data_IF_656969378001
#
_entry.id   IF_656969378001
#
_cell.length_a   1.000
_cell.length_b   1.000
_cell.length_c   1.000
_cell.angle_alpha   90.00
_cell.angle_beta   90.00
_cell.angle_gamma   90.00
#
_symmetry.space_group_name_H-M   'P 1'
#
loop_
_entity.id
_entity.type
_entity.pdbx_description
1 polymer ?
#
# COMPACT_ATOMS: atom_id res chain seq x y z
N UNK A 1 -34.37 34.61 -78.76
CA UNK A 1 -34.75 33.89 -77.18
C UNK A 1 -33.66 32.81 -76.84
N UNK A 2 -33.22 33.30 -75.23
CA UNK A 2 -31.75 32.70 -74.75
C UNK A 2 -31.94 33.02 -73.26
N UNK A 3 -32.44 32.35 -72.63
CA UNK A 3 -32.76 32.81 -71.20
C UNK A 3 -31.28 32.17 -70.26
N UNK A 4 -31.28 32.86 -69.38
CA UNK A 4 -29.92 32.71 -68.46
C UNK A 4 -30.38 31.83 -67.58
N UNK A 5 -29.55 30.44 -67.13
CA UNK A 5 -29.93 30.00 -65.79
C UNK A 5 -29.30 30.40 -64.93
N UNK A 6 -29.86 29.84 -63.26
CA UNK A 6 -29.27 30.21 -62.52
C UNK A 6 -28.63 29.13 -61.63
N UNK A 7 -27.49 29.62 -61.57
CA UNK A 7 -25.72 29.13 -60.77
C UNK A 7 -26.25 28.87 -59.19
N UNK A 8 -26.74 27.71 -58.77
CA UNK A 8 -27.04 27.26 -57.77
C UNK A 8 -25.71 27.15 -56.62
N UNK A 9 -25.33 28.35 -55.77
CA UNK A 9 -24.70 28.57 -54.73
C UNK A 9 -24.80 27.14 -53.75
N UNK A 10 -24.39 26.01 -54.02
CA UNK A 10 -24.02 25.01 -52.32
C UNK A 10 -23.29 25.81 -51.30
N UNK A 11 -23.58 26.45 -50.54
CA UNK A 11 -22.46 26.81 -49.42
C UNK A 11 -22.92 25.34 -48.70
N UNK A 12 -21.53 24.88 -48.30
CA UNK A 12 -20.96 23.86 -47.77
C UNK A 12 -20.57 24.82 -45.95
N UNK A 13 -21.26 24.79 -45.39
CA UNK A 13 -20.75 25.07 -43.83
C UNK A 13 -20.30 24.12 -43.00
N UNK A 14 -18.64 23.75 -42.76
CA UNK A 14 -18.36 22.88 -42.40
C UNK A 14 -18.06 23.37 -40.78
N UNK A 15 -18.83 22.32 -40.44
CA UNK A 15 -19.42 22.42 -38.68
C UNK A 15 -17.77 21.73 -38.32
N UNK A 16 -17.23 22.85 -38.08
CA UNK A 16 -15.64 21.72 -36.91
C UNK A 16 -15.89 21.41 -35.35
N UNK A 17 -16.32 20.45 -35.32
CA UNK A 17 -16.73 19.97 -33.88
C UNK A 17 -15.17 19.57 -33.81
N UNK A 18 -15.36 20.94 -32.54
CA UNK A 18 -14.01 20.98 -32.04
C UNK A 18 -14.40 19.44 -30.72
N UNK A 19 -13.68 18.59 -31.24
CA UNK A 19 -13.67 17.66 -29.78
C UNK A 19 -12.49 17.84 -28.99
N UNK A 20 -13.02 18.38 -28.24
CA UNK A 20 -12.68 19.05 -26.70
C UNK A 20 -12.02 17.11 -26.22
N UNK A 21 -10.69 16.90 -26.21
CA UNK A 21 -10.23 15.73 -26.48
C UNK A 21 -10.24 15.77 -24.25
N UNK A 22 -11.14 15.66 -23.38
CA UNK A 22 -10.75 15.84 -21.99
C UNK A 22 -9.81 13.91 -22.00
N UNK A 23 -8.33 14.97 -22.20
CA UNK A 23 -7.27 13.78 -21.57
C UNK A 23 -7.89 13.86 -20.17
N UNK A 24 -8.41 12.36 -20.32
CA UNK A 24 -8.16 12.06 -18.78
C UNK A 24 -7.04 11.38 -18.25
N UNK A 25 -6.19 12.58 -17.83
CA UNK A 25 -5.08 12.42 -16.87
C UNK A 25 -5.50 11.37 -15.94
N UNK A 26 -5.41 9.93 -16.18
CA UNK A 26 -5.91 9.14 -14.64
C UNK A 26 -4.55 8.78 -13.65
N UNK A 27 -5.37 9.45 -12.86
CA UNK A 27 -4.36 9.75 -11.59
C UNK A 27 -4.10 8.40 -10.96
N UNK A 28 -2.45 8.35 -10.83
CA UNK A 28 -1.86 7.55 -10.23
C UNK A 28 -1.67 7.50 -8.89
N UNK A 29 -1.57 9.13 -8.67
CA UNK A 29 -1.80 8.86 -6.90
C UNK A 29 -2.95 8.49 -6.76
N UNK A 30 -3.04 7.86 -5.08
CA UNK A 30 -4.26 7.68 -4.09
C UNK A 30 -4.81 8.53 -3.65
N UNK A 31 -6.28 9.02 -4.34
CA UNK A 31 -7.02 9.77 -3.93
C UNK A 31 -6.64 10.64 -2.27
N UNK A 32 -6.78 9.91 -1.25
CA UNK A 32 -6.61 9.92 0.24
C UNK A 32 -5.60 10.28 0.58
N UNK A 33 -4.58 11.13 1.28
CA UNK A 33 -3.43 10.41 2.33
C UNK A 33 -3.33 9.37 3.06
N UNK A 34 -2.17 8.96 2.91
CA UNK A 34 -1.87 7.84 4.09
C UNK A 34 -2.44 6.54 3.44
N UNK A 35 -2.41 6.37 2.42
CA UNK A 35 -3.10 5.21 1.37
C UNK A 35 -2.04 4.74 0.07
N UNK A 36 -2.08 3.62 -0.07
CA UNK A 36 -1.93 2.99 -1.13
C UNK A 36 -2.62 2.40 -2.46
N UNK A 37 -2.20 2.18 -3.46
CA UNK A 37 -2.91 2.03 -4.49
C UNK A 37 -1.89 1.09 -5.66
N UNK A 38 -2.33 -0.08 -5.97
CA UNK A 38 -1.46 -0.90 -7.17
C UNK A 38 -1.43 -0.05 -8.10
N UNK A 39 -0.77 0.37 -8.68
CA UNK A 39 -0.48 0.58 -10.33
C UNK A 39 -0.77 -0.19 -11.42
N UNK A 40 -2.04 -0.14 -12.38
CA UNK A 40 -2.03 -0.86 -13.68
C UNK A 40 -0.68 -1.00 -14.29
N UNK A 41 -0.95 -2.00 -14.72
CA UNK A 41 0.55 -2.14 -16.08
C UNK A 41 0.38 -1.26 -16.89
N UNK A 42 -0.14 -0.70 -17.38
CA UNK A 42 -0.05 0.35 -18.43
C UNK A 42 0.77 1.24 -17.73
N UNK A 43 0.72 1.79 -16.28
CA UNK A 43 1.19 2.43 -15.73
C UNK A 43 0.49 3.74 -15.39
N UNK A 44 -0.77 3.65 -15.51
CA UNK A 44 -1.50 5.25 -15.97
C UNK A 44 -2.51 4.75 -14.89
N UNK A 45 -3.13 3.82 -14.76
CA UNK A 45 -4.41 4.01 -13.81
C UNK A 45 -3.17 3.23 -12.18
N UNK A 46 -4.31 3.73 -11.27
CA UNK A 46 -4.28 2.98 -10.16
C UNK A 46 -5.36 2.29 -9.48
N UNK A 47 -5.46 1.17 -8.57
CA UNK A 47 -6.60 0.64 -8.10
C UNK A 47 -6.32 0.84 -6.25
N UNK A 48 -7.00 1.10 -5.74
CA UNK A 48 -6.98 1.56 -4.16
C UNK A 48 -6.61 -0.22 -3.57
N UNK A 49 -5.36 -0.22 -2.84
CA UNK A 49 -5.30 -1.46 -1.64
C UNK A 49 -6.60 -1.82 -0.86
N UNK A 50 -6.79 -2.66 -0.72
CA UNK A 50 -7.97 -2.84 0.47
C UNK A 50 -7.47 -2.73 1.64
N UNK A 51 -7.96 -1.77 3.07
CA UNK A 51 -7.43 -1.40 4.65
C UNK A 51 -7.76 -2.92 4.97
N UNK A 52 -6.91 -3.36 5.31
CA UNK A 52 -6.64 -4.52 6.67
C UNK A 52 -7.14 -4.12 7.99
N UNK A 53 -8.02 -5.01 8.53
CA UNK A 53 -8.39 -5.05 10.34
C UNK A 53 -6.79 -5.72 11.00
N UNK A 54 -6.19 -5.03 11.55
CA UNK A 54 -5.10 -5.27 12.19
C UNK A 54 -5.46 -5.97 13.82
N UNK A 55 -4.61 -6.57 14.63
CA UNK A 55 -4.98 -6.96 15.77
C UNK A 55 -3.64 -7.39 16.05
N UNK A 56 -3.10 -6.37 17.04
CA UNK A 56 -2.49 -7.13 17.79
C UNK A 56 -2.29 -8.45 19.06
N UNK A 57 -1.73 -9.22 18.75
CA UNK A 57 -2.01 -10.37 19.71
C UNK A 57 -0.25 -11.07 20.44
N UNK A 58 -0.48 -11.21 21.87
CA UNK A 58 0.68 -11.69 22.48
C UNK A 58 0.09 -13.11 22.94
N UNK A 59 1.46 -14.24 22.45
CA UNK A 59 1.12 -15.49 22.53
C UNK A 59 2.49 -16.24 23.33
N UNK A 60 1.95 -16.67 24.11
CA UNK A 60 2.62 -17.63 25.95
C UNK A 60 3.20 -18.93 24.88
N UNK A 61 4.73 -19.07 25.02
CA UNK A 61 5.32 -20.18 24.28
C UNK A 61 5.72 -21.15 25.10
N UNK A 62 4.95 -21.11 26.41
CA UNK A 62 5.28 -21.91 27.35
C UNK A 62 5.29 -21.51 28.61
N UNK A 63 5.55 -22.12 29.78
CA UNK A 63 5.52 -21.72 31.24
C UNK A 63 7.26 -21.06 31.03
N UNK A 64 8.47 -21.93 30.72
CA UNK A 64 9.47 -21.12 30.68
C UNK A 64 9.78 -20.26 29.49
N UNK A 65 9.33 -20.27 28.23
CA UNK A 65 9.73 -19.69 27.34
C UNK A 65 8.28 -18.56 27.14
N UNK A 66 8.42 -17.39 27.90
CA UNK A 66 7.83 -16.31 27.43
C UNK A 66 6.85 -16.28 26.27
N UNK A 67 6.51 -15.13 25.92
CA UNK A 67 5.69 -14.63 25.05
C UNK A 67 6.39 -13.99 23.62
N UNK A 68 5.59 -14.26 22.77
CA UNK A 68 5.80 -13.30 21.28
C UNK A 68 4.44 -11.84 21.47
N UNK A 69 4.84 -11.09 20.80
CA UNK A 69 3.61 -10.53 19.89
C UNK A 69 3.82 -10.62 18.87
N UNK A 70 2.79 -10.44 18.03
CA UNK A 70 2.64 -10.76 17.08
C UNK A 70 1.60 -9.46 16.34
N UNK A 71 1.76 -9.20 14.83
CA UNK A 71 0.39 -8.51 14.53
C UNK A 71 -0.48 -9.47 13.37
N UNK A 72 -1.67 -9.48 13.56
CA UNK A 72 -2.55 -10.10 12.49
C UNK A 72 -3.62 -9.70 11.76
N UNK A 73 -3.96 -9.92 10.99
CA UNK A 73 -4.50 -9.64 9.84
C UNK A 73 -5.32 -10.55 9.73
N UNK A 74 -6.82 -10.16 9.14
CA UNK A 74 -8.26 -10.51 9.02
C UNK A 74 -7.62 -11.86 7.92
N UNK A 75 -8.41 -12.64 8.16
CA UNK A 75 -8.27 -13.42 6.40
C UNK A 75 -6.85 -14.29 6.19
N UNK A 76 -7.31 -15.34 5.63
CA UNK A 76 -5.81 -16.40 5.03
C UNK A 76 -5.17 -16.08 4.00
N UNK A 77 -6.02 -14.86 3.38
CA UNK A 77 -5.44 -14.41 2.08
C UNK A 77 -5.98 -13.04 2.02
N UNK A 78 -5.00 -12.32 1.20
CA UNK A 78 -5.47 -10.53 1.28
C UNK A 78 -6.44 -10.78 -0.27
N UNK A 79 -7.19 -9.90 -0.13
CA UNK A 79 -8.17 -9.82 -1.03
C UNK A 79 -7.66 -8.81 -2.69
N UNK A 80 -6.61 -8.79 -2.71
CA UNK A 80 -6.13 -7.99 -3.83
C UNK A 80 -4.60 -8.83 -4.18
N UNK A 81 -4.52 -9.54 -5.31
CA UNK A 81 -3.39 -10.16 -5.53
C UNK A 81 -3.03 -9.34 -7.15
N UNK A 82 -1.21 -9.82 -6.68
CA UNK A 82 -0.19 -9.04 -7.57
C UNK A 82 0.74 -9.22 -7.97
N UNK A 83 1.71 -9.55 -9.09
CA UNK A 83 2.68 -9.71 -9.55
C UNK A 83 4.40 -9.35 -8.76
N UNK A 84 5.33 -9.98 -8.92
CA UNK A 84 6.56 -10.76 -7.94
C UNK A 84 7.08 -9.27 -7.79
N UNK A 85 6.78 -7.58 -8.80
CA UNK A 85 7.49 -7.31 -9.29
C UNK A 85 6.56 -5.59 -9.43
N UNK A 86 5.25 -5.59 -8.76
CA UNK A 86 4.24 -4.76 -8.86
C UNK A 86 4.69 -3.40 -8.27
N UNK A 87 4.65 -2.58 -9.07
CA UNK A 87 4.54 -0.42 -9.06
C UNK A 87 3.24 -0.29 -7.90
N UNK A 88 3.52 0.44 -7.14
CA UNK A 88 2.80 0.79 -5.84
C UNK A 88 2.56 2.33 -5.97
N UNK A 89 1.46 3.22 -5.95
CA UNK A 89 1.58 4.51 -5.82
C UNK A 89 1.29 4.66 -4.42
N UNK A 90 1.64 5.54 -3.19
CA UNK A 90 1.51 6.07 -2.19
C UNK A 90 1.47 7.98 -1.98
N UNK A 91 0.90 8.28 -1.03
CA UNK A 91 0.42 9.18 -0.83
C UNK A 91 0.77 9.75 0.60
N UNK A 92 2.02 10.09 1.27
CA UNK A 92 2.65 10.16 2.35
C UNK A 92 1.61 11.27 3.05
N UNK A 93 1.18 10.83 4.32
CA UNK A 93 0.26 12.21 5.04
C UNK A 93 1.12 13.24 5.55
N UNK A 94 2.33 13.17 6.02
CA UNK A 94 3.36 14.37 5.78
C UNK A 94 4.26 14.14 4.84
N UNK A 95 3.91 15.99 4.31
CA UNK A 95 4.93 15.61 3.33
C UNK A 95 5.99 16.08 3.50
N UNK A 96 6.53 16.64 4.35
CA UNK A 96 7.86 17.10 5.11
C UNK A 96 8.71 15.93 5.82
N UNK A 97 8.07 15.23 5.89
CA UNK A 97 9.04 14.14 6.78
C UNK A 97 9.38 12.70 5.22
N UNK A 98 10.36 12.06 5.36
CA UNK A 98 10.96 11.25 4.16
C UNK A 98 9.84 10.27 4.41
N UNK A 99 9.74 9.98 2.82
CA UNK A 99 8.44 8.76 2.78
C UNK A 99 8.86 7.42 3.39
N UNK A 100 10.17 7.05 3.39
CA UNK A 100 10.91 5.50 4.11
C UNK A 100 10.32 5.89 5.45
N UNK A 101 10.16 6.94 6.07
CA UNK A 101 9.63 6.68 7.66
C UNK A 101 7.84 6.09 7.71
N UNK A 102 7.02 6.48 6.77
CA UNK A 102 5.50 6.03 6.92
C UNK A 102 5.41 5.28 6.35
N UNK A 103 6.06 4.47 5.47
CA UNK A 103 5.68 2.91 5.14
C UNK A 103 6.94 2.29 5.00
N UNK A 104 6.30 0.84 5.59
CA UNK A 104 7.16 -0.17 5.47
C UNK A 104 6.64 -1.24 4.88
N UNK A 105 7.23 -2.47 4.18
CA UNK A 105 6.69 -3.59 3.58
C UNK A 105 6.86 -4.59 4.45
N UNK A 106 5.99 -5.75 5.15
CA UNK A 106 6.38 -6.46 6.08
C UNK A 106 5.99 -7.76 5.11
N UNK A 107 6.37 -8.98 5.17
CA UNK A 107 5.91 -10.21 4.85
C UNK A 107 4.76 -10.97 6.12
N UNK A 108 4.18 -11.92 5.58
CA UNK A 108 3.16 -12.62 6.68
C UNK A 108 3.13 -13.72 6.61
N UNK A 109 3.10 -14.84 7.73
CA UNK A 109 2.85 -16.06 7.57
C UNK A 109 1.65 -16.55 7.23
N UNK A 110 1.29 -17.12 6.62
CA UNK A 110 -0.59 -17.27 6.51
C UNK A 110 -0.86 -18.65 7.61
N UNK A 111 -1.84 -18.51 8.29
CA UNK A 111 -2.44 -19.40 9.60
C UNK A 111 -3.75 -19.64 8.88
N UNK A 112 -4.76 -20.63 9.27
CA UNK A 112 -6.27 -21.42 8.81
C UNK A 112 -7.08 -19.80 8.55
N UNK A 113 -7.03 -18.99 9.31
CA UNK A 113 -7.72 -17.62 9.51
C UNK A 113 -7.13 -16.66 9.60
N UNK A 114 -6.60 -16.70 9.72
CA UNK A 114 -5.41 -14.99 9.73
C UNK A 114 -3.92 -15.10 9.34
N UNK A 115 -3.56 -13.94 9.05
CA UNK A 115 -1.89 -13.57 8.54
C UNK A 115 -0.95 -12.98 9.62
N UNK A 116 -0.26 -13.83 10.04
CA UNK A 116 0.73 -13.30 10.88
C UNK A 116 1.62 -12.78 11.02
N UNK A 117 2.68 -11.82 11.00
CA UNK A 117 3.87 -10.87 11.53
C UNK A 117 4.22 -10.82 13.38
N UNK A 118 5.19 -11.79 13.19
CA UNK A 118 5.69 -11.79 14.55
C UNK A 118 6.96 -10.58 14.70
N UNK A 119 6.36 -9.80 15.43
CA UNK A 119 7.17 -8.50 15.98
C UNK A 119 7.97 -8.39 17.37
N UNK A 120 8.08 -9.43 17.67
CA UNK A 120 9.29 -9.53 19.16
C UNK A 120 8.51 -10.15 19.98
N UNK A 121 9.57 -10.88 20.96
CA UNK A 121 8.64 -10.72 21.85
C UNK A 121 9.84 -10.58 23.46
N UNK A 122 9.39 -11.16 24.94
CA UNK A 122 10.42 -11.29 26.20
C UNK A 122 10.03 -12.70 26.62
N UNK A 123 11.29 -13.19 27.28
CA UNK A 123 11.47 -14.51 27.70
C UNK A 123 10.99 -14.62 29.30
N UNK A 124 10.44 -15.64 29.70
CA UNK A 124 10.06 -15.64 31.30
C UNK A 124 10.17 -14.68 32.34
N UNK A 125 11.56 -13.65 32.27
CA UNK A 125 12.46 -13.21 33.03
C UNK A 125 12.36 -11.85 33.07
N UNK A 126 11.50 -11.52 32.02
CA UNK A 126 11.29 -9.86 31.11
C UNK A 126 12.76 -9.27 30.59
N UNK A 127 13.70 -10.07 29.96
CA UNK A 127 14.42 -10.17 29.51
C UNK A 127 14.21 -10.34 27.78
N UNK A 128 14.72 -8.91 27.05
CA UNK A 128 14.58 -9.35 25.27
C UNK A 128 15.54 -9.51 24.39
N UNK A 129 16.81 -9.29 25.28
CA UNK A 129 18.34 -10.49 25.17
C UNK A 129 18.47 -10.83 23.82
N UNK A 130 17.29 -12.02 23.57
CA UNK A 130 17.05 -12.55 22.40
C UNK A 130 16.23 -12.97 21.46
N UNK A 131 15.24 -11.84 21.92
CA UNK A 131 13.59 -12.09 21.39
C UNK A 131 13.89 -10.31 20.89
N UNK A 132 14.68 -9.58 20.55
CA UNK A 132 14.37 -8.57 19.87
C UNK A 132 13.55 -8.51 18.64
N UNK A 133 12.87 -7.50 18.30
CA UNK A 133 12.04 -7.39 17.41
C UNK A 133 13.11 -7.01 15.98
N UNK A 134 12.77 -8.84 14.98
CA UNK A 134 13.93 -8.47 13.87
C UNK A 134 12.74 -7.83 12.81
N UNK A 135 13.57 -6.43 12.63
CA UNK A 135 13.04 -5.72 11.36
C UNK A 135 13.22 -6.53 10.10
N UNK A 136 12.18 -7.49 9.69
CA UNK A 136 12.06 -8.20 8.79
C UNK A 136 11.65 -6.70 7.83
N UNK A 137 11.31 -6.03 7.35
CA UNK A 137 10.93 -4.87 6.95
C UNK A 137 11.54 -5.12 5.19
N UNK A 138 10.75 -5.38 3.79
CA UNK A 138 11.49 -5.22 2.96
C UNK A 138 11.88 -3.88 2.40
N UNK A 139 12.95 -3.98 1.67
CA UNK A 139 13.63 -2.54 1.71
C UNK A 139 12.54 -2.05 0.28
N UNK A 140 12.52 -1.00 -0.01
CA UNK A 140 11.32 0.13 -1.01
C UNK A 140 12.03 0.82 -1.29
N UNK A 141 12.16 0.89 -2.72
CA UNK A 141 12.35 2.11 -3.73
C UNK A 141 11.61 2.77 -3.90
N UNK A 142 11.68 4.42 -3.71
CA UNK A 142 10.73 5.29 -3.43
C UNK A 142 11.04 5.92 -4.17
N UNK A 143 10.28 6.43 -5.73
CA UNK A 143 10.74 7.51 -6.53
C UNK A 143 9.00 8.90 -6.79
N UNK A 144 9.82 9.91 -6.41
CA UNK A 144 8.67 10.99 -6.14
C UNK A 144 7.84 11.03 -7.72
N UNK A 145 6.73 11.18 -7.62
CA UNK A 145 5.79 11.35 -8.90
C UNK A 145 5.26 12.26 -8.95
N UNK A 146 4.05 12.60 -9.68
CA UNK A 146 3.53 13.90 -9.39
C UNK A 146 2.14 14.10 -8.01
N UNK A 147 2.43 15.38 -7.47
CA UNK A 147 0.63 15.85 -6.90
C UNK A 147 1.18 15.22 -5.16
N UNK A 148 2.97 15.32 -5.11
CA UNK A 148 2.88 14.62 -3.69
C UNK A 148 3.44 13.37 -3.41
N UNK A 149 3.03 12.37 -3.87
CA UNK A 149 2.90 10.99 -3.95
C UNK A 149 4.22 10.20 -4.84
N UNK A 150 4.41 8.98 -4.56
CA UNK A 150 5.80 7.74 -4.63
C UNK A 150 5.19 6.73 -5.43
N UNK A 151 5.88 6.55 -6.51
CA UNK A 151 5.33 5.16 -6.81
C UNK A 151 6.97 4.17 -5.95
N UNK A 152 5.92 3.28 -5.35
CA UNK A 152 6.62 2.53 -4.37
C UNK A 152 7.16 0.74 -5.17
N UNK A 153 8.33 0.08 -5.10
CA UNK A 153 8.19 -0.95 -5.25
C UNK A 153 9.44 -1.39 -4.46
N UNK A 154 9.53 -2.51 -4.73
CA UNK A 154 10.40 -3.44 -4.03
C UNK A 154 11.98 -3.56 -4.42
N UNK A 155 12.85 -3.25 -3.71
CA UNK A 155 14.64 -3.55 -4.73
C UNK A 155 14.85 -4.90 -4.90
N UNK A 156 13.89 -5.74 -4.75
CA UNK A 156 13.99 -7.20 -5.61
C UNK A 156 12.72 -7.93 -5.80
N UNK A 157 12.89 -9.04 -6.68
CA UNK A 157 11.22 -9.40 -6.70
C UNK A 157 10.56 -9.85 -5.39
N UNK A 158 9.57 -10.20 -5.25
CA UNK A 158 8.78 -10.56 -4.39
C UNK A 158 8.79 -11.87 -4.55
N UNK A 159 8.99 -12.90 -3.37
CA UNK A 159 8.55 -14.40 -4.02
C UNK A 159 6.81 -14.59 -3.70
N UNK A 160 6.36 -15.33 -4.09
CA UNK A 160 5.02 -16.10 -3.62
C UNK A 160 4.96 -15.88 -2.33
N UNK A 161 3.59 -15.17 -1.89
CA UNK A 161 3.62 -15.23 -0.26
C UNK A 161 2.71 -13.97 -0.01
N UNK A 162 2.18 -13.79 1.41
CA UNK A 162 1.02 -12.91 2.16
C UNK A 162 2.03 -11.45 2.07
N UNK A 163 1.82 -10.09 1.99
CA UNK A 163 2.49 -9.12 2.73
C UNK A 163 1.37 -7.90 2.85
N UNK A 164 1.92 -6.97 3.45
CA UNK A 164 0.94 -5.67 3.94
C UNK A 164 2.41 -4.89 4.02
N UNK A 165 1.24 -3.54 3.89
CA UNK A 165 2.35 -2.38 3.73
C UNK A 165 2.13 -2.05 5.40
N UNK A 166 2.36 -1.46 6.18
CA UNK A 166 2.52 -0.77 7.24
C UNK A 166 2.78 0.78 7.48
N UNK A 167 1.73 1.45 7.11
CA UNK A 167 1.57 3.33 7.45
C UNK A 167 1.20 3.88 8.60
N UNK A 168 2.46 4.98 9.16
CA UNK A 168 2.38 5.65 10.22
C UNK A 168 1.17 6.41 10.39
N UNK A 169 0.95 6.51 11.39
CA UNK A 169 -0.74 7.32 11.81
C UNK A 169 0.05 8.98 11.88
N UNK A 170 -0.45 10.09 12.28
CA UNK A 170 0.11 11.46 12.08
C UNK A 170 1.04 11.41 13.81
N UNK A 171 2.08 11.54 13.17
CA UNK A 171 3.21 11.84 14.75
C UNK A 171 3.55 10.38 15.06
N UNK A 172 3.44 9.63 14.19
CA UNK A 172 3.75 7.52 14.45
C UNK A 172 4.20 7.53 13.21
N UNK A 173 5.55 6.29 13.55
CA UNK A 173 6.72 5.84 12.56
C UNK A 173 5.54 4.86 12.26
N UNK A 174 5.82 4.48 10.22
CA UNK A 174 5.60 2.74 10.38
C UNK A 174 6.40 1.66 10.72
N UNK A 175 7.09 1.84 11.61
CA UNK A 175 8.12 0.87 12.22
C UNK A 175 7.21 0.03 13.34
N UNK A 176 7.18 -0.91 13.40
CA UNK A 176 6.43 -2.01 14.16
C UNK A 176 7.40 -2.86 15.11
N UNK A 177 8.53 -2.14 15.10
CA UNK A 177 9.62 -2.75 16.47
C UNK A 177 9.02 -2.64 17.63
N UNK A 178 9.07 -3.95 18.29
CA UNK A 178 9.09 -3.74 19.94
C UNK A 178 7.97 -3.18 20.28
N UNK A 179 6.44 -3.07 19.63
CA UNK A 179 5.44 -2.94 20.41
C UNK A 179 5.07 -3.94 21.61
N UNK A 180 5.55 -3.03 22.77
CA UNK A 180 5.84 -3.77 23.78
C UNK A 180 4.10 -3.79 24.29
N UNK A 181 3.62 -4.94 23.78
CA UNK A 181 2.29 -5.70 24.75
C UNK A 181 2.32 -5.91 25.98
N UNK A 182 2.44 -4.71 26.27
CA UNK A 182 1.94 -4.35 27.86
C UNK A 182 0.24 -4.55 27.83
N UNK A 183 -0.61 -5.06 28.66
CA UNK A 183 -1.92 -4.93 28.44
C UNK A 183 -2.06 -3.46 28.08
N UNK A 184 -2.94 -3.32 26.42
CA UNK A 184 -3.44 -2.38 25.73
C UNK A 184 -2.45 -1.80 24.90
N UNK A 185 -1.12 -2.24 24.40
CA UNK A 185 -0.40 -2.06 23.26
C UNK A 185 -1.24 -2.27 22.30
N UNK A 186 -1.91 -2.02 21.48
CA UNK A 186 -1.95 -2.00 20.19
C UNK A 186 -1.29 -1.35 19.29
N UNK A 187 -1.55 -2.09 17.86
CA UNK A 187 -0.83 -1.52 16.73
C UNK A 187 -1.90 0.42 16.48
N UNK A 188 -2.46 1.21 17.77
CA UNK A 188 -2.85 2.06 17.58
C UNK A 188 -1.99 3.29 16.77
N UNK A 189 -2.51 3.78 15.50
CA UNK A 189 -2.36 5.00 14.85
C UNK A 189 -1.39 4.04 13.51
N UNK A 190 -1.28 2.77 13.47
CA UNK A 190 -0.93 1.74 12.36
C UNK A 190 -1.84 1.55 11.33
N UNK A 191 -1.99 1.90 9.83
CA UNK A 191 -2.67 1.63 8.91
C UNK A 191 -2.13 0.12 7.82
N UNK A 192 -2.77 -0.68 7.70
CA UNK A 192 -2.38 -2.05 7.17
C UNK A 192 -3.09 -2.09 5.70
N UNK A 193 -2.51 -2.20 4.88
CA UNK A 193 -2.97 -2.59 3.40
C UNK A 193 -2.34 -3.38 3.10
N UNK A 194 -3.16 -4.89 2.88
CA UNK A 194 -2.86 -6.35 2.76
C UNK A 194 -2.80 -6.89 1.14
N UNK A 195 -2.01 -7.32 0.65
CA UNK A 195 -2.32 -7.99 -0.75
C UNK A 195 -1.20 -8.98 -1.13
N UNK A 196 -1.05 -10.39 -2.25
CA UNK A 196 -0.84 -11.40 -2.04
C UNK A 196 -0.06 -11.46 -3.50
N UNK A 197 1.11 -12.08 -3.43
CA UNK A 197 2.07 -11.99 -4.59
C UNK A 197 2.03 -13.67 -4.81
N UNK A 198 1.32 -13.82 -6.20
CA UNK A 198 0.98 -15.35 -7.32
C UNK A 198 1.68 -15.36 -8.08
#
# INVERSE_FOLDING_TARGET
MKEPRPMKHTLILALIVLFSSSASAQDVCPEFANMVSVISEDGKSSKELSLERAVAKQKKKGIYRGYDNSVRLEGATAKVSVKSRQKFAFKPINPQVHPAQQIKLYPFKTAKSYRELVVGGVNTFGGSKNRKSTDNAILLNLEKIKDGCYEVSSTAPLPAGEYAFSLGGQGSSADVAGTAAGYGSTTQGQTWFGFSVK
#
